data_IF_426381360408
#
_entry.id   IF_426381360408
#
_cell.length_a   1.000
_cell.length_b   1.000
_cell.length_c   1.000
_cell.angle_alpha   90.00
_cell.angle_beta   90.00
_cell.angle_gamma   90.00
#
_symmetry.space_group_name_H-M   'P 1'
#
loop_
_entity.id
_entity.type
_entity.pdbx_description
1 polymer ?
#
# COMPACT_ATOMS: atom_id res chain seq x y z
N UNK A 1 -31.08 -50.24 10.53
CA UNK A 1 -30.42 -49.73 12.15
C UNK A 1 -29.47 -49.01 11.65
N UNK A 2 -29.33 -47.95 13.09
CA UNK A 2 -29.78 -46.57 12.46
C UNK A 2 -28.10 -45.76 12.19
N UNK A 3 -28.52 -44.83 11.42
CA UNK A 3 -27.56 -43.68 10.68
C UNK A 3 -26.65 -43.13 11.66
N UNK A 4 -25.61 -43.10 11.42
CA UNK A 4 -25.09 -42.22 13.26
C UNK A 4 -24.97 -41.07 12.59
N UNK A 5 -25.77 -40.20 12.92
CA UNK A 5 -25.98 -38.67 12.69
C UNK A 5 -24.18 -38.24 13.38
N UNK A 6 -23.44 -37.58 12.53
CA UNK A 6 -22.17 -36.87 13.05
C UNK A 6 -22.27 -35.74 13.69
N UNK A 7 -22.56 -35.57 14.52
CA UNK A 7 -22.87 -34.27 15.65
C UNK A 7 -21.02 -33.31 14.96
N UNK A 8 -21.24 -32.33 14.03
CA UNK A 8 -20.55 -31.48 14.05
C UNK A 8 -20.46 -30.73 15.10
N UNK A 9 -19.51 -30.28 15.63
CA UNK A 9 -19.21 -29.15 16.89
C UNK A 9 -19.17 -28.01 15.97
N UNK A 10 -20.30 -27.05 16.74
CA UNK A 10 -20.62 -25.79 16.08
C UNK A 10 -19.63 -24.80 16.36
N UNK A 11 -18.46 -24.84 16.26
CA UNK A 11 -17.14 -23.57 16.51
C UNK A 11 -16.30 -24.48 15.05
N UNK A 12 -16.05 -25.02 14.51
CA UNK A 12 -14.99 -25.74 13.57
C UNK A 12 -15.26 -25.20 12.16
N UNK A 13 -16.45 -25.63 12.05
CA UNK A 13 -16.80 -25.20 10.13
C UNK A 13 -17.17 -23.49 10.35
N UNK A 14 -17.07 -22.79 11.35
CA UNK A 14 -16.71 -21.11 10.85
C UNK A 14 -15.33 -20.66 10.60
N UNK A 15 -14.65 -21.44 11.39
CA UNK A 15 -13.21 -21.13 11.16
C UNK A 15 -12.60 -21.28 10.43
N UNK A 16 -12.43 -22.14 9.73
CA UNK A 16 -12.26 -22.98 7.93
C UNK A 16 -13.17 -22.37 6.87
N UNK A 17 -14.44 -21.78 7.18
CA UNK A 17 -14.98 -21.46 6.27
C UNK A 17 -14.36 -19.95 6.27
N UNK A 18 -13.99 -18.94 6.94
CA UNK A 18 -13.33 -17.61 7.12
C UNK A 18 -11.74 -18.03 6.70
N UNK A 19 -10.99 -18.60 7.15
CA UNK A 19 -9.63 -18.86 6.82
C UNK A 19 -10.35 -19.33 5.06
N UNK A 20 -10.89 -19.82 4.27
CA UNK A 20 -11.06 -20.34 3.16
C UNK A 20 -11.29 -19.30 2.26
N UNK A 21 -12.11 -18.19 2.72
CA UNK A 21 -12.39 -16.71 2.43
C UNK A 21 -11.69 -15.97 2.34
N UNK A 22 -10.70 -15.78 3.55
CA UNK A 22 -9.56 -15.12 3.89
C UNK A 22 -8.50 -15.54 2.58
N UNK A 23 -8.12 -16.82 2.08
CA UNK A 23 -6.95 -17.53 1.26
C UNK A 23 -7.63 -17.15 -0.14
N UNK A 24 -8.85 -17.16 -0.61
CA UNK A 24 -9.61 -16.38 -1.49
C UNK A 24 -9.39 -15.07 -2.28
N UNK A 25 -9.40 -14.64 -1.11
CA UNK A 25 -9.33 -13.12 -1.12
C UNK A 25 -8.20 -12.36 -1.30
N UNK A 26 -6.91 -12.97 -0.80
CA UNK A 26 -5.66 -13.00 -1.02
C UNK A 26 -4.70 -13.00 -2.06
N UNK A 27 -5.36 -14.48 -2.87
CA UNK A 27 -5.16 -14.75 -3.99
C UNK A 27 -5.89 -14.03 -5.27
N UNK A 28 -7.24 -12.90 -4.95
CA UNK A 28 -7.37 -12.28 -5.72
C UNK A 28 -6.66 -10.92 -5.73
N UNK A 29 -6.34 -10.57 -4.63
CA UNK A 29 -5.29 -9.53 -4.18
C UNK A 29 -3.80 -9.54 -5.00
N UNK A 30 -3.03 -10.76 -4.84
CA UNK A 30 -2.06 -11.31 -5.33
C UNK A 30 -2.18 -10.88 -6.82
N UNK A 31 -3.09 -11.85 -7.50
CA UNK A 31 -3.40 -11.68 -9.03
C UNK A 31 -3.65 -10.80 -9.05
N UNK A 32 -4.86 -9.69 -8.79
CA UNK A 32 -4.42 -8.03 -8.82
C UNK A 32 -3.08 -7.43 -9.08
N UNK A 33 -2.39 -7.51 -7.90
CA UNK A 33 -0.92 -7.00 -8.54
C UNK A 33 0.12 -7.33 -9.03
N UNK A 34 -0.07 -8.39 -9.68
CA UNK A 34 0.74 -9.30 -10.55
C UNK A 34 0.39 -8.53 -12.00
N UNK A 35 -1.14 -8.63 -12.20
CA UNK A 35 -1.82 -7.74 -13.43
C UNK A 35 -1.57 -6.38 -13.86
N UNK A 36 -1.65 -5.44 -12.32
CA UNK A 36 -0.99 -4.08 -12.30
C UNK A 36 0.26 -4.35 -12.77
N UNK A 37 1.24 -5.06 -12.15
CA UNK A 37 2.58 -4.81 -12.34
C UNK A 37 3.25 -5.73 -13.76
N UNK A 38 2.48 -6.27 -14.30
CA UNK A 38 2.33 -6.65 -15.73
C UNK A 38 2.18 -5.31 -17.16
N UNK A 39 1.13 -4.27 -16.49
CA UNK A 39 0.41 -3.17 -16.84
C UNK A 39 1.57 -2.16 -16.65
N UNK A 40 2.08 -2.03 -15.28
CA UNK A 40 3.07 -1.47 -14.79
C UNK A 40 4.52 -1.62 -16.09
N UNK A 41 5.00 -2.73 -15.99
CA UNK A 41 5.80 -3.26 -17.07
C UNK A 41 5.89 -2.36 -17.91
N UNK A 42 4.94 -2.67 -18.97
CA UNK A 42 4.36 -2.20 -20.24
C UNK A 42 4.74 -0.57 -20.00
N UNK A 43 4.50 -0.30 -19.11
CA UNK A 43 4.55 1.76 -19.38
C UNK A 43 6.02 1.99 -18.56
N UNK A 44 6.87 1.19 -18.29
CA UNK A 44 7.70 1.24 -17.41
C UNK A 44 8.99 2.42 -17.83
N UNK A 45 8.96 2.59 -18.93
CA UNK A 45 10.19 3.64 -19.52
C UNK A 45 9.27 4.85 -19.20
N UNK A 46 7.97 5.81 -19.43
CA UNK A 46 7.20 6.31 -19.51
C UNK A 46 7.53 7.09 -17.88
N UNK A 47 7.21 5.86 -16.58
CA UNK A 47 7.51 5.59 -15.25
C UNK A 47 8.84 6.55 -15.01
N UNK A 48 9.74 5.70 -15.85
CA UNK A 48 11.22 6.44 -15.11
C UNK A 48 11.48 7.44 -16.01
N UNK A 49 10.75 7.63 -17.10
CA UNK A 49 11.00 9.14 -17.14
C UNK A 49 10.21 10.45 -16.08
N UNK A 50 9.39 10.02 -16.31
CA UNK A 50 8.16 11.00 -14.96
C UNK A 50 9.06 11.04 -13.91
N UNK A 51 9.80 9.96 -13.47
CA UNK A 51 10.09 9.78 -11.94
C UNK A 51 11.81 10.52 -11.78
N UNK A 52 12.06 10.75 -13.08
CA UNK A 52 13.39 11.68 -13.23
C UNK A 52 13.63 13.03 -13.67
N UNK A 53 12.70 13.41 -13.63
CA UNK A 53 12.19 14.90 -13.65
C UNK A 53 12.66 15.80 -12.20
N UNK A 54 12.90 15.11 -11.22
CA UNK A 54 13.05 15.90 -9.57
C UNK A 54 14.64 16.17 -9.87
N UNK A 55 15.58 15.33 -10.91
CA UNK A 55 16.89 15.27 -10.83
C UNK A 55 17.57 16.36 -11.48
N UNK A 56 16.94 17.08 -12.11
CA UNK A 56 17.64 18.39 -13.14
C UNK A 56 18.61 17.80 -13.91
N UNK A 57 18.89 16.82 -14.73
CA UNK A 57 19.65 16.70 -15.44
C UNK A 57 20.64 15.51 -15.36
N UNK A 58 20.56 15.29 -13.89
CA UNK A 58 21.65 14.66 -12.96
C UNK A 58 21.65 13.05 -13.75
N UNK A 59 23.09 12.53 -14.12
CA UNK A 59 22.73 11.80 -14.61
C UNK A 59 22.89 10.17 -13.69
N UNK A 60 22.00 9.76 -13.88
CA UNK A 60 21.74 7.81 -12.81
C UNK A 60 22.89 7.08 -13.47
N UNK A 61 23.39 6.23 -12.58
CA UNK A 61 24.52 5.21 -12.77
C UNK A 61 23.94 3.67 -12.76
N UNK A 62 24.39 2.83 -13.14
CA UNK A 62 23.72 1.23 -13.09
C UNK A 62 25.40 0.69 -12.38
N UNK A 63 25.34 -0.13 -11.34
CA UNK A 63 26.85 -0.82 -11.27
C UNK A 63 27.01 -2.12 -11.58
N UNK A 64 25.56 -3.13 -11.54
CA UNK A 64 25.89 -4.08 -12.14
C UNK A 64 24.70 -3.99 -13.93
N UNK A 65 25.06 -5.45 -13.97
CA UNK A 65 24.86 -5.81 -15.27
C UNK A 65 22.86 -5.93 -15.47
N UNK A 66 22.63 -6.42 -14.29
CA UNK A 66 21.68 -6.88 -14.04
C UNK A 66 20.29 -5.64 -13.58
N UNK A 67 21.25 -4.22 -13.12
CA UNK A 67 20.38 -3.41 -12.80
C UNK A 67 19.25 -2.82 -12.80
N UNK A 68 19.04 -2.58 -14.27
CA UNK A 68 18.37 -1.78 -15.73
C UNK A 68 16.71 -2.91 -15.13
N UNK A 69 17.34 -4.21 -15.31
CA UNK A 69 16.26 -5.09 -14.99
C UNK A 69 15.55 -5.03 -13.66
N UNK A 70 16.26 -5.14 -12.81
CA UNK A 70 15.71 -4.76 -11.49
C UNK A 70 15.25 -3.46 -11.13
N UNK A 71 15.71 -2.41 -11.50
CA UNK A 71 14.68 -1.46 -11.74
C UNK A 71 13.38 -1.60 -12.30
N UNK A 72 13.65 -1.85 -13.67
CA UNK A 72 12.02 -2.03 -14.42
C UNK A 72 11.15 -3.10 -13.56
N UNK A 73 11.93 -4.46 -13.01
CA UNK A 73 10.86 -4.68 -11.86
C UNK A 73 10.28 -4.55 -10.92
N UNK A 74 11.58 -3.83 -10.34
CA UNK A 74 11.13 -2.96 -8.71
C UNK A 74 9.93 -1.83 -9.44
N UNK A 75 10.34 -1.06 -9.75
CA UNK A 75 8.86 -0.14 -10.67
C UNK A 75 7.26 -0.71 -10.58
N UNK A 76 8.03 -1.89 -11.44
CA UNK A 76 6.30 -2.56 -12.00
C UNK A 76 5.59 -3.18 -10.89
N UNK A 77 6.84 -3.66 -10.11
CA UNK A 77 6.21 -4.31 -8.31
C UNK A 77 5.17 -2.76 -7.91
N UNK A 78 6.08 -1.76 -7.57
CA UNK A 78 5.20 -0.81 -6.90
C UNK A 78 3.99 -0.44 -7.52
N UNK A 79 4.29 -0.05 -8.75
CA UNK A 79 3.46 0.26 -9.54
C UNK A 79 2.46 -0.63 -9.62
N UNK A 80 2.46 -1.92 -9.71
CA UNK A 80 1.60 -3.04 -9.53
C UNK A 80 0.65 -2.81 -8.20
N UNK A 81 1.20 -2.76 -7.27
CA UNK A 81 0.39 -2.38 -5.83
C UNK A 81 -0.44 -1.18 -6.15
N UNK A 82 0.44 -0.11 -6.70
CA UNK A 82 -0.79 1.19 -6.47
C UNK A 82 -1.76 0.89 -7.59
N UNK A 83 -1.85 0.09 -9.18
CA UNK A 83 -2.97 0.00 -9.52
C UNK A 83 -3.59 -1.10 -9.11
N UNK A 84 -3.12 -1.79 -8.18
CA UNK A 84 -4.09 -2.89 -7.53
C UNK A 84 -4.83 -2.27 -6.59
N UNK A 85 -4.85 -0.77 -5.92
CA UNK A 85 -5.74 -0.54 -5.04
C UNK A 85 -6.78 -0.60 -4.64
N UNK A 86 -7.62 -0.64 -5.73
CA UNK A 86 -9.31 -0.26 -6.13
C UNK A 86 -9.75 -2.40 -5.42
N UNK A 87 -8.90 -3.17 -6.33
CA UNK A 87 -8.91 -4.49 -6.26
C UNK A 87 -9.04 -4.39 -4.62
N UNK A 88 -7.86 -4.29 -4.10
CA UNK A 88 -7.36 -4.44 -2.39
C UNK A 88 -8.58 -3.79 -1.63
N UNK A 89 -8.66 -2.42 -1.64
CA UNK A 89 -9.86 -1.76 -1.12
C UNK A 89 -11.35 -2.55 -1.11
N UNK A 90 -11.20 -3.28 -2.13
CA UNK A 90 -12.81 -3.87 -2.28
C UNK A 90 -12.80 -5.66 -1.81
N UNK A 91 -11.45 -6.09 -1.87
CA UNK A 91 -11.42 -7.32 -0.61
C UNK A 91 -11.35 -7.26 0.61
N UNK A 92 -10.74 -5.99 0.75
CA UNK A 92 -10.57 -5.96 2.61
C UNK A 92 -12.31 -5.57 2.56
N UNK A 93 -13.20 -4.58 2.47
CA UNK A 93 -14.59 -4.03 2.39
C UNK A 93 -15.30 -5.80 2.61
N UNK A 94 -15.28 -6.24 1.48
CA UNK A 94 -16.16 -7.27 1.07
C UNK A 94 -15.84 -8.31 2.06
N UNK A 95 -14.36 -8.57 2.83
CA UNK A 95 -14.06 -9.17 3.75
C UNK A 95 -14.80 -9.01 5.29
N UNK A 96 -15.13 -7.65 5.52
CA UNK A 96 -15.26 -7.03 6.66
C UNK A 96 -16.75 -7.06 7.00
N UNK A 97 -17.51 -6.89 5.38
CA UNK A 97 -18.68 -6.69 5.10
C UNK A 97 -19.42 -7.80 5.87
N UNK A 98 -19.21 -8.90 6.17
CA UNK A 98 -20.10 -10.19 6.52
C UNK A 98 -20.46 -9.88 8.26
N UNK A 99 -19.13 -9.46 9.04
CA UNK A 99 -18.95 -9.01 10.36
C UNK A 99 -20.13 -8.01 10.97
N UNK A 100 -20.48 -7.55 9.91
CA UNK A 100 -21.29 -5.91 10.04
C UNK A 100 -22.89 -5.97 10.05
N UNK A 101 -23.36 -5.33 11.14
CA UNK A 101 -24.44 -5.09 11.25
C UNK A 101 -25.19 -4.30 9.91
N UNK A 102 -26.80 -4.74 9.50
CA UNK A 102 -27.06 -3.75 8.23
C UNK A 102 -26.90 -2.35 8.74
N UNK A 103 -27.26 -2.02 9.64
CA UNK A 103 -26.84 -0.47 10.18
C UNK A 103 -25.39 0.21 9.23
N UNK A 104 -24.12 -1.14 9.88
CA UNK A 104 -23.10 -0.11 9.63
C UNK A 104 -22.78 -0.57 8.39
N UNK A 105 -23.06 -1.43 7.53
CA UNK A 105 -23.04 -1.82 6.26
C UNK A 105 -23.51 -0.53 5.51
N UNK A 106 -24.66 -0.01 5.91
CA UNK A 106 -25.03 0.87 4.61
C UNK A 106 -24.10 2.45 4.81
N UNK A 107 -23.58 2.20 6.52
CA UNK A 107 -23.03 3.57 6.53
C UNK A 107 -21.69 3.53 6.10
N UNK A 108 -21.10 2.33 5.84
CA UNK A 108 -19.62 2.40 5.48
C UNK A 108 -19.60 1.95 4.14
N UNK A 109 -20.73 2.03 3.12
CA UNK A 109 -21.39 1.91 1.70
C UNK A 109 -20.09 3.05 1.00
N UNK A 110 -20.36 4.67 1.48
CA UNK A 110 -18.93 5.79 0.84
C UNK A 110 -17.84 5.54 1.04
N UNK A 111 -17.67 4.73 1.91
CA UNK A 111 -16.33 4.71 2.75
C UNK A 111 -14.90 4.11 1.31
N UNK A 112 -15.31 3.14 0.60
CA UNK A 112 -14.65 2.89 -0.71
C UNK A 112 -14.12 4.12 -1.09
N UNK A 113 -14.77 4.43 -2.26
CA UNK A 113 -14.56 5.58 -3.17
C UNK A 113 -13.96 6.57 -2.51
N UNK A 114 -14.38 6.85 -0.91
CA UNK A 114 -13.14 7.74 -0.18
C UNK A 114 -11.91 7.68 0.04
N UNK A 115 -11.22 6.35 0.06
CA UNK A 115 -10.51 5.34 0.46
C UNK A 115 -9.70 5.30 -0.78
N UNK A 116 -10.47 5.21 -1.93
CA UNK A 116 -9.60 5.32 -2.93
C UNK A 116 -9.10 6.55 -3.72
N UNK A 117 -9.73 7.71 -2.94
CA UNK A 117 -9.54 9.13 -3.31
C UNK A 117 -8.63 9.54 -2.57
N UNK A 118 -8.41 9.03 -0.87
CA UNK A 118 -7.03 9.33 -0.34
C UNK A 118 -6.17 8.23 -0.41
N UNK A 119 -6.31 7.06 -1.69
CA UNK A 119 -5.16 7.03 -1.65
C UNK A 119 -4.78 7.66 -2.98
N UNK A 120 -5.27 8.41 -4.14
CA UNK A 120 -5.08 8.38 -4.83
C UNK A 120 -4.31 9.89 -4.56
N UNK A 121 -4.76 10.73 -3.88
CA UNK A 121 -4.34 11.93 -2.97
C UNK A 121 -3.14 12.13 -2.32
N UNK A 122 -2.27 10.24 -1.66
CA UNK A 122 -1.04 9.98 -1.00
C UNK A 122 -0.54 10.36 -1.65
N UNK A 123 -1.06 9.21 -2.98
CA UNK A 123 0.33 9.35 -4.59
C UNK A 123 0.81 10.20 -4.89
N UNK A 124 -0.46 11.32 -5.19
CA UNK A 124 0.03 12.92 -5.48
C UNK A 124 0.69 13.05 -4.80
N UNK A 125 0.52 13.66 -3.29
CA UNK A 125 1.40 14.40 -1.90
C UNK A 125 2.69 13.17 -2.39
N UNK A 126 3.05 12.30 -2.54
CA UNK A 126 4.20 11.48 -2.50
C UNK A 126 5.38 12.21 -4.16
N UNK A 127 4.61 12.55 -5.11
CA UNK A 127 4.74 12.67 -6.30
C UNK A 127 5.12 14.27 -5.96
N UNK A 128 4.65 14.94 -5.59
CA UNK A 128 5.12 16.97 -5.26
C UNK A 128 5.86 16.90 -4.42
N UNK A 129 5.72 15.78 -3.32
CA UNK A 129 7.62 15.73 -1.94
C UNK A 129 8.02 15.33 -2.71
N UNK A 130 8.27 14.74 -3.47
CA UNK A 130 9.69 14.12 -4.20
C UNK A 130 10.85 14.86 -4.61
N UNK A 131 10.71 16.38 -5.61
CA UNK A 131 11.59 16.78 -5.65
C UNK A 131 12.02 17.62 -4.25
N UNK A 132 11.60 17.94 -2.97
CA UNK A 132 11.91 18.93 -1.91
C UNK A 132 12.90 17.52 -1.22
N UNK A 133 12.16 16.27 -1.47
CA UNK A 133 12.86 15.08 -0.76
C UNK A 133 14.42 15.30 -1.19
N UNK A 134 14.25 15.06 -2.42
CA UNK A 134 15.68 14.51 -3.12
C UNK A 134 16.65 15.86 -3.18
N UNK A 135 16.00 17.19 -3.37
CA UNK A 135 16.52 18.29 -2.71
C UNK A 135 17.49 18.65 -1.62
N UNK A 136 16.48 18.20 -0.82
CA UNK A 136 16.87 18.02 0.70
C UNK A 136 17.90 17.24 1.08
N UNK A 137 18.16 16.35 0.38
CA UNK A 137 18.94 15.14 0.87
C UNK A 137 20.31 15.32 0.34
N UNK A 138 20.04 16.06 -1.28
CA UNK A 138 21.01 16.41 -2.25
C UNK A 138 21.79 17.65 -1.56
N UNK A 139 21.35 18.31 -0.45
CA UNK A 139 21.85 19.66 0.28
C UNK A 139 22.78 19.21 0.99
N UNK A 140 22.56 18.11 1.76
CA UNK A 140 23.93 17.46 2.83
C UNK A 140 24.98 17.61 1.76
N UNK A 141 25.64 17.41 0.37
CA UNK A 141 26.49 17.46 -0.53
C UNK A 141 27.35 18.33 -0.07
N UNK A 142 28.73 18.41 0.06
CA UNK A 142 29.28 19.17 0.38
C UNK A 142 30.33 19.93 -1.20
N UNK A 143 30.40 20.96 -1.42
CA UNK A 143 30.80 21.98 -2.43
C UNK A 143 32.09 21.33 -3.48
N UNK A 144 32.62 20.03 -2.95
CA UNK A 144 33.73 19.30 -3.18
C UNK A 144 33.30 17.89 -3.73
N UNK A 145 32.46 17.13 -3.55
CA UNK A 145 31.80 16.20 -3.94
C UNK A 145 30.70 16.49 -4.88
N UNK A 146 31.06 15.55 -6.24
CA UNK A 146 30.08 15.24 -7.19
C UNK A 146 29.02 13.71 -6.80
N UNK A 147 28.17 14.13 -6.79
CA UNK A 147 26.89 13.75 -6.21
C UNK A 147 26.81 12.42 -7.59
N UNK A 148 27.57 11.17 -6.95
CA UNK A 148 27.29 9.92 -7.59
C UNK A 148 26.11 9.27 -7.79
N UNK A 149 25.07 9.17 -8.42
CA UNK A 149 23.38 8.97 -8.02
C UNK A 149 23.13 7.30 -8.71
N UNK A 150 22.56 5.94 -7.73
CA UNK A 150 22.91 4.90 -8.06
C UNK A 150 21.46 4.73 -8.92
N UNK A 151 21.17 4.45 -10.04
CA UNK A 151 19.40 4.51 -10.49
C UNK A 151 19.06 3.50 -9.04
N UNK A 152 19.10 2.61 -8.99
CA UNK A 152 18.75 1.45 -7.92
C UNK A 152 18.22 1.95 -6.99
N UNK A 153 19.09 3.09 -6.03
CA UNK A 153 18.60 3.58 -4.56
C UNK A 153 17.88 4.61 -5.00
N UNK A 154 18.08 5.57 -5.89
CA UNK A 154 17.19 6.09 -6.63
C UNK A 154 15.85 5.95 -6.82
N UNK A 155 15.47 4.65 -7.40
CA UNK A 155 14.09 4.13 -7.77
C UNK A 155 13.28 3.61 -6.45
N UNK A 156 14.31 2.73 -5.79
CA UNK A 156 13.86 2.48 -4.78
C UNK A 156 13.34 3.32 -3.22
N UNK A 157 14.09 4.36 -3.15
CA UNK A 157 13.57 5.58 -2.44
C UNK A 157 12.33 6.11 -3.30
N UNK A 158 11.97 6.35 -4.29
CA UNK A 158 11.24 7.10 -4.61
C UNK A 158 9.64 5.97 -4.94
N UNK A 159 10.34 4.65 -4.80
CA UNK A 159 9.00 3.44 -4.50
C UNK A 159 8.87 3.56 -3.35
N UNK A 160 9.56 3.69 -2.11
CA UNK A 160 9.33 3.42 -0.90
C UNK A 160 8.57 4.45 -0.63
N UNK A 161 9.02 5.87 -1.27
CA UNK A 161 7.90 7.55 -0.73
C UNK A 161 6.59 7.05 -0.97
N UNK A 162 6.33 6.89 -2.47
CA UNK A 162 5.03 6.76 -2.86
C UNK A 162 4.31 5.54 -1.95
N UNK A 163 4.68 4.17 -1.62
CA UNK A 163 3.91 3.30 -1.11
C UNK A 163 3.75 4.03 0.87
N UNK A 164 4.94 4.34 1.01
CA UNK A 164 4.72 5.16 2.37
C UNK A 164 3.07 5.85 2.06
N UNK A 165 3.61 7.30 1.31
CA UNK A 165 2.30 7.88 1.55
C UNK A 165 1.60 7.57 1.15
N UNK A 166 1.15 6.87 0.37
CA UNK A 166 -0.54 6.14 -0.03
C UNK A 166 -0.94 5.39 0.58
N UNK A 167 -0.38 4.21 1.43
CA UNK A 167 -0.83 3.76 2.80
C UNK A 167 -0.60 4.35 3.49
N UNK A 168 -0.50 5.44 4.00
CA UNK A 168 -0.44 6.48 5.01
C UNK A 168 -1.63 7.17 4.68
N UNK A 169 -1.91 7.43 3.61
CA UNK A 169 -3.31 8.20 3.48
C UNK A 169 -4.89 7.29 3.68
N UNK A 170 -4.54 5.85 3.77
CA UNK A 170 -5.64 5.13 3.94
C UNK A 170 -5.42 4.90 5.83
N UNK A 171 -4.75 5.56 6.40
CA UNK A 171 -4.45 5.25 7.95
C UNK A 171 -5.89 5.41 8.49
N UNK A 172 -5.93 7.00 8.18
CA UNK A 172 -7.08 7.91 8.77
C UNK A 172 -8.46 7.35 8.36
N UNK A 173 -8.79 6.50 7.24
CA UNK A 173 -10.11 6.01 6.80
C UNK A 173 -9.99 4.70 7.76
N UNK A 174 -9.62 4.26 7.48
CA UNK A 174 -9.08 3.10 8.52
C UNK A 174 -9.29 3.08 9.79
N UNK A 175 -9.05 4.32 10.37
CA UNK A 175 -9.19 4.32 11.63
C UNK A 175 -10.66 4.83 12.26
N UNK A 176 -11.37 5.65 11.50
CA UNK A 176 -12.70 6.17 11.51
C UNK A 176 -13.50 4.47 10.58
N UNK A 177 -13.12 4.02 10.39
CA UNK A 177 -13.85 2.57 10.56
C UNK A 177 -14.08 2.14 11.25
N UNK A 178 -12.82 1.46 11.78
CA UNK A 178 -12.52 0.39 12.86
C UNK A 178 -13.25 1.21 14.44
N UNK A 179 -13.51 2.87 14.45
CA UNK A 179 -14.05 2.99 15.58
C UNK A 179 -15.60 3.25 15.41
N UNK A 180 -16.05 3.15 13.89
CA UNK A 180 -17.59 2.90 13.74
C UNK A 180 -18.29 1.68 14.21
N UNK A 181 -17.39 0.61 13.43
CA UNK A 181 -17.76 -0.88 13.86
C UNK A 181 -17.35 -1.01 15.39
N UNK A 182 -16.94 -0.59 16.64
CA UNK A 182 -17.01 -0.32 17.80
C UNK A 182 -15.44 -1.08 18.14
N UNK A 183 -14.55 -1.46 17.09
CA UNK A 183 -13.08 -1.98 17.26
C UNK A 183 -12.49 -1.54 18.00
N UNK A 184 -12.43 0.15 18.10
CA UNK A 184 -11.60 0.94 18.28
C UNK A 184 -12.38 2.38 19.42
N UNK A 185 -12.02 2.32 20.79
CA UNK A 185 -12.91 3.30 21.22
C UNK A 185 -12.09 4.39 21.48
N UNK A 186 -12.88 5.91 21.57
CA UNK A 186 -11.78 7.00 21.11
C UNK A 186 -10.57 7.25 22.73
N UNK A 187 -11.08 7.16 23.67
CA UNK A 187 -10.22 6.78 24.83
C UNK A 187 -9.08 5.94 24.67
N UNK A 188 -9.26 4.87 24.03
CA UNK A 188 -8.00 3.67 23.50
C UNK A 188 -7.06 4.46 22.37
N UNK A 189 -7.81 5.11 21.01
CA UNK A 189 -6.85 5.94 20.14
C UNK A 189 -5.93 6.62 21.27
N UNK A 190 -6.27 8.26 22.44
CA UNK A 190 -5.76 8.76 23.24
C UNK A 190 -4.73 7.96 23.80
N UNK A 191 -4.91 6.69 24.38
CA UNK A 191 -3.58 6.30 25.23
C UNK A 191 -2.85 5.85 24.42
N UNK A 192 -2.84 5.36 22.84
CA UNK A 192 -2.18 4.79 22.10
C UNK A 192 -0.90 6.00 21.31
N UNK A 193 -1.47 7.32 21.37
CA UNK A 193 -0.43 8.60 20.64
C UNK A 193 1.28 8.13 20.81
N UNK A 194 1.20 7.68 22.11
CA UNK A 194 2.70 7.81 22.35
C UNK A 194 3.31 6.43 21.60
N UNK A 195 2.68 5.36 21.44
CA UNK A 195 3.27 4.22 21.12
C UNK A 195 3.29 4.75 19.52
N UNK A 196 2.43 5.54 18.86
CA UNK A 196 2.33 5.73 17.39
C UNK A 196 3.14 6.61 16.58
N UNK A 197 3.53 7.48 17.85
CA UNK A 197 5.06 8.65 17.59
C UNK A 197 6.11 7.37 17.90
N UNK A 198 6.69 6.82 18.72
CA UNK A 198 7.64 5.75 18.64
C UNK A 198 7.22 4.95 17.47
N UNK A 199 6.88 4.27 16.78
CA UNK A 199 6.53 3.54 15.68
C UNK A 199 6.82 4.62 14.13
N UNK A 200 5.99 5.55 14.21
CA UNK A 200 6.40 6.76 13.07
C UNK A 200 7.97 6.96 13.15
N UNK A 201 8.68 6.98 14.51
CA UNK A 201 10.08 7.87 14.46
C UNK A 201 11.04 6.36 14.00
N UNK A 202 10.90 4.91 14.27
CA UNK A 202 11.43 4.00 14.40
C UNK A 202 11.39 3.13 12.83
N UNK A 203 10.38 3.29 12.22
CA UNK A 203 9.88 2.72 11.06
C UNK A 203 10.09 3.48 9.94
#
# INVERSE_FOLDING_TARGET
>A
MAARATVSEPGVAPLFDHLRELRRRVGISLAAVLIGALIAFAWCDQIIFALRAPLDGAKLYFSGVGDAFGIRMQLSLIGGVVLAMPIWLWQAWAFVRPALTPAERRAAGPWLPLALLLFALGAAVAWFILPFAVGFLLSFGTSDLVPLIAADRYFGFVGSLVLIFGLAAEYPILLVFLAKVGVITSAKLGSMRRTALVVIVIA
#
